data_IF_752666388976
#
_entry.id   IF_752666388976
#
_cell.length_a   1.000
_cell.length_b   1.000
_cell.length_c   1.000
_cell.angle_alpha   90.00
_cell.angle_beta   90.00
_cell.angle_gamma   90.00
#
_symmetry.space_group_name_H-M   'P 1'
#
loop_
_entity.id
_entity.type
_entity.pdbx_description
1 polymer ?
#
# COMPACT_ATOMS: atom_id res chain seq x y z
N UNK A 1 -33.27 -41.47 -42.57
CA UNK A 1 -32.19 -42.61 -42.29
C UNK A 1 -31.27 -42.25 -43.36
N UNK A 2 -30.55 -40.87 -43.06
CA UNK A 2 -29.53 -40.56 -43.60
C UNK A 2 -28.27 -39.91 -42.54
N UNK A 3 -27.41 -40.94 -42.11
CA UNK A 3 -26.75 -40.64 -40.86
C UNK A 3 -25.67 -40.13 -41.03
N UNK A 4 -24.62 -39.00 -40.61
CA UNK A 4 -23.95 -37.92 -41.19
C UNK A 4 -23.03 -38.38 -39.98
N UNK A 5 -21.86 -39.47 -40.35
CA UNK A 5 -21.27 -39.67 -39.20
C UNK A 5 -19.99 -38.33 -39.09
N UNK A 6 -19.22 -37.79 -38.29
CA UNK A 6 -18.68 -36.61 -38.33
C UNK A 6 -17.36 -37.50 -37.41
N UNK A 7 -16.22 -37.54 -38.12
CA UNK A 7 -14.96 -37.65 -37.64
C UNK A 7 -14.49 -37.02 -36.27
N UNK A 8 -14.00 -37.31 -34.81
CA UNK A 8 -13.50 -36.28 -33.88
C UNK A 8 -12.11 -35.48 -35.08
N UNK A 9 -12.36 -34.45 -35.21
CA UNK A 9 -11.32 -33.67 -35.03
C UNK A 9 -10.07 -33.50 -33.91
N UNK A 10 -8.94 -34.32 -33.78
CA UNK A 10 -7.32 -34.21 -33.41
C UNK A 10 -7.61 -32.92 -33.04
N UNK A 11 -7.87 -32.50 -32.43
CA UNK A 11 -7.42 -30.77 -31.84
C UNK A 11 -6.41 -31.60 -30.72
N UNK A 12 -4.83 -31.50 -30.88
CA UNK A 12 -3.67 -31.56 -30.35
C UNK A 12 -4.12 -30.63 -29.09
N UNK A 13 -4.52 -31.25 -27.98
CA UNK A 13 -4.36 -31.44 -26.53
C UNK A 13 -2.87 -30.92 -26.04
N UNK A 14 -2.91 -29.37 -26.11
CA UNK A 14 -1.34 -29.24 -26.66
C UNK A 14 -1.11 -29.76 -24.86
N UNK A 15 -0.47 -30.97 -24.88
CA UNK A 15 0.15 -31.68 -24.03
C UNK A 15 1.24 -31.02 -23.42
N UNK A 16 0.74 -30.72 -22.14
CA UNK A 16 1.90 -30.33 -20.96
C UNK A 16 3.51 -30.63 -21.38
N UNK A 17 4.06 -29.85 -22.19
CA UNK A 17 5.03 -28.88 -22.27
C UNK A 17 6.04 -28.63 -21.26
N UNK A 18 6.04 -29.33 -19.78
CA UNK A 18 6.89 -29.15 -19.17
C UNK A 18 7.68 -28.08 -19.25
N UNK A 19 6.79 -27.49 -18.49
CA UNK A 19 7.71 -25.48 -17.92
C UNK A 19 7.72 -26.14 -16.44
N UNK A 20 8.60 -27.02 -16.55
CA UNK A 20 9.52 -26.45 -15.45
C UNK A 20 10.33 -25.02 -15.37
N UNK A 21 9.13 -23.99 -14.78
CA UNK A 21 9.76 -22.61 -15.18
C UNK A 21 9.68 -22.47 -13.26
N UNK A 22 10.62 -21.89 -12.63
CA UNK A 22 10.62 -21.58 -11.19
C UNK A 22 9.20 -20.93 -10.65
N UNK A 23 8.74 -22.05 -9.78
CA UNK A 23 7.30 -22.09 -9.71
C UNK A 23 6.52 -20.88 -9.19
N UNK A 24 5.43 -21.39 -9.58
CA UNK A 24 4.21 -20.54 -8.95
C UNK A 24 4.01 -20.17 -7.79
N UNK A 25 4.01 -18.90 -6.99
CA UNK A 25 4.43 -18.89 -5.48
C UNK A 25 2.62 -19.31 -4.91
N UNK A 26 2.95 -20.18 -3.60
CA UNK A 26 1.96 -21.09 -2.98
C UNK A 26 0.70 -19.94 -2.41
N UNK A 27 -0.06 -20.39 -2.48
CA UNK A 27 -1.13 -19.09 -2.25
C UNK A 27 -1.45 -19.60 -0.57
N UNK A 28 -1.18 -18.85 0.40
CA UNK A 28 -1.27 -19.39 1.98
C UNK A 28 -3.03 -17.91 2.19
N UNK A 29 -4.25 -18.96 2.58
CA UNK A 29 -5.37 -18.52 2.91
C UNK A 29 -5.14 -18.29 4.78
N UNK A 30 -5.99 -17.01 4.87
CA UNK A 30 -6.48 -16.15 6.52
C UNK A 30 -7.43 -16.13 6.54
N UNK A 31 -7.83 -16.25 7.70
CA UNK A 31 -9.56 -15.89 8.25
C UNK A 31 -9.02 -14.98 8.87
N UNK A 32 -10.14 -13.27 8.19
CA UNK A 32 -9.98 -12.34 9.18
C UNK A 32 -11.13 -11.47 9.23
N UNK A 33 -11.70 -11.24 10.99
CA UNK A 33 -13.02 -10.52 10.90
C UNK A 33 -12.89 -9.23 10.62
N UNK A 34 -13.89 -8.54 10.47
CA UNK A 34 -14.10 -7.38 10.10
C UNK A 34 -14.63 -6.48 11.20
N UNK A 35 -14.17 -5.08 11.08
CA UNK A 35 -15.15 -4.06 12.15
C UNK A 35 -13.56 -3.71 12.55
N UNK A 36 -13.70 -2.71 14.26
CA UNK A 36 -12.89 -1.89 14.71
C UNK A 36 -11.81 -2.52 14.71
N UNK A 37 -11.32 -3.75 14.66
CA UNK A 37 -9.86 -4.24 15.02
C UNK A 37 -9.93 -4.61 13.73
N UNK A 38 -9.95 -4.17 12.66
CA UNK A 38 -9.02 -4.83 11.39
C UNK A 38 -7.82 -4.20 11.30
N UNK A 39 -7.59 -2.85 11.70
CA UNK A 39 -5.92 -2.70 11.55
C UNK A 39 -5.02 -3.59 12.42
N UNK A 40 -5.62 -4.09 14.10
CA UNK A 40 -4.84 -4.84 14.77
C UNK A 40 -4.62 -6.26 14.25
N UNK A 41 -5.77 -6.82 13.55
CA UNK A 41 -5.30 -8.25 12.59
C UNK A 41 -4.58 -7.76 11.29
N UNK A 42 -4.84 -6.79 10.59
CA UNK A 42 -3.93 -6.51 9.69
C UNK A 42 -2.38 -6.58 10.20
N UNK A 43 -2.07 -6.27 10.83
CA UNK A 43 -0.75 -6.05 11.61
C UNK A 43 -0.34 -7.37 11.68
N UNK A 44 -1.29 -8.25 13.12
CA UNK A 44 -0.69 -9.70 13.13
C UNK A 44 -0.50 -10.19 11.66
N UNK A 45 -1.67 -10.45 10.88
CA UNK A 45 -1.70 -11.27 9.97
C UNK A 45 -0.41 -10.84 8.79
N UNK A 46 0.34 -9.43 8.53
CA UNK A 46 0.96 -8.98 7.88
C UNK A 46 2.69 -9.51 8.52
N UNK A 47 2.82 -9.25 9.83
CA UNK A 47 4.07 -9.91 10.72
C UNK A 47 4.22 -11.27 10.49
N UNK A 48 2.94 -12.36 10.35
CA UNK A 48 2.92 -13.55 10.25
C UNK A 48 3.70 -14.23 9.05
N UNK A 49 3.01 -13.25 7.71
CA UNK A 49 3.11 -13.65 6.21
C UNK A 49 4.38 -12.71 5.86
N UNK A 50 5.07 -11.88 6.19
CA UNK A 50 5.89 -10.43 5.94
C UNK A 50 7.40 -11.70 5.63
N UNK A 51 7.84 -12.74 6.10
CA UNK A 51 8.84 -13.12 5.67
C UNK A 51 8.66 -14.51 4.61
N UNK A 52 7.52 -14.81 4.27
CA UNK A 52 6.78 -15.88 3.20
C UNK A 52 6.72 -15.51 2.11
N UNK A 53 7.39 -16.39 1.24
CA UNK A 53 7.59 -16.25 -0.35
C UNK A 53 5.63 -16.96 -0.85
N UNK A 54 4.88 -16.31 -0.36
CA UNK A 54 3.32 -17.12 -0.40
C UNK A 54 2.67 -15.76 -1.19
N UNK A 55 1.47 -16.33 -1.85
CA UNK A 55 0.61 -15.19 -2.38
C UNK A 55 -0.62 -14.99 -1.15
N UNK A 56 -0.85 -13.87 -0.80
CA UNK A 56 -1.90 -14.28 0.55
C UNK A 56 -3.28 -14.15 -0.09
N UNK A 57 -4.02 -14.54 0.53
CA UNK A 57 -5.40 -15.11 0.52
C UNK A 57 -5.98 -14.78 1.17
N UNK A 58 -7.15 -14.18 1.19
CA UNK A 58 -8.01 -13.10 2.93
C UNK A 58 -9.60 -13.94 2.02
N UNK A 59 -10.20 -14.69 3.30
CA UNK A 59 -11.71 -14.96 3.35
C UNK A 59 -12.05 -13.54 5.43
N UNK A 60 -13.29 -13.40 4.66
CA UNK A 60 -13.60 -12.68 5.83
C UNK A 60 -14.65 -13.76 6.47
N UNK A 61 -14.63 -13.38 7.94
CA UNK A 61 -14.89 -14.55 8.59
C UNK A 61 -16.67 -13.95 8.60
N UNK A 62 -17.28 -15.48 8.39
CA UNK A 62 -18.91 -15.11 7.96
C UNK A 62 -19.22 -15.23 6.69
N UNK A 63 -18.37 -14.61 5.75
CA UNK A 63 -18.93 -14.30 3.81
C UNK A 63 -18.20 -15.43 3.52
N UNK A 64 -19.22 -15.59 2.37
CA UNK A 64 -19.34 -16.74 1.15
C UNK A 64 -18.56 -15.72 0.18
N UNK A 65 -17.11 -15.97 0.32
CA UNK A 65 -16.41 -15.32 -0.83
C UNK A 65 -14.78 -15.57 -0.17
N UNK A 66 -13.83 -16.04 -1.43
CA UNK A 66 -12.33 -16.02 -1.34
C UNK A 66 -11.87 -15.88 -3.00
N UNK A 67 -10.37 -16.01 -2.62
CA UNK A 67 -9.64 -15.40 -3.71
C UNK A 67 -9.43 -13.98 -3.78
N UNK A 68 -9.22 -13.69 -5.05
CA UNK A 68 -9.05 -12.22 -5.29
C UNK A 68 -9.82 -10.76 -4.71
N UNK A 69 -11.06 -10.70 -5.04
CA UNK A 69 -12.04 -10.04 -4.42
C UNK A 69 -11.87 -9.71 -2.92
N UNK A 70 -12.09 -10.75 -2.00
CA UNK A 70 -11.95 -10.00 -0.89
C UNK A 70 -10.50 -9.82 -0.60
N UNK A 71 -9.36 -10.07 -1.01
CA UNK A 71 -8.12 -10.02 -0.73
C UNK A 71 -8.01 -8.24 -0.93
N UNK A 72 -7.95 -7.98 -2.42
CA UNK A 72 -7.85 -6.67 -2.97
C UNK A 72 -8.70 -5.85 -2.16
N UNK A 73 -10.16 -6.39 -1.34
CA UNK A 73 -11.09 -5.31 -0.18
C UNK A 73 -10.12 -5.59 0.56
N UNK A 74 -9.72 -6.60 1.52
CA UNK A 74 -8.49 -6.20 2.48
C UNK A 74 -7.48 -5.38 2.27
N UNK A 75 -6.96 -5.18 1.70
CA UNK A 75 -5.89 -4.35 1.19
C UNK A 75 -6.32 -3.01 1.02
N UNK A 76 -7.65 -2.62 0.65
CA UNK A 76 -7.90 -2.05 0.18
C UNK A 76 -8.27 -0.98 1.94
N UNK A 77 -9.31 -1.54 2.65
CA UNK A 77 -10.09 -1.67 3.91
C UNK A 77 -8.12 -1.05 4.73
N UNK A 78 -7.07 -2.06 4.63
CA UNK A 78 -6.09 -1.74 5.79
C UNK A 78 -5.32 -0.70 5.01
N UNK A 79 -5.41 0.19 3.87
CA UNK A 79 -4.86 1.23 3.17
C UNK A 79 -5.63 2.34 3.84
N UNK A 80 -7.10 2.00 4.20
CA UNK A 80 -7.69 3.41 4.34
C UNK A 80 -7.57 3.50 6.64
N UNK A 81 -7.78 2.33 6.58
CA UNK A 81 -7.15 2.41 8.21
C UNK A 81 -5.89 3.32 8.72
N UNK A 82 -5.09 3.06 7.58
CA UNK A 82 -3.62 3.26 7.81
C UNK A 82 -3.90 5.26 7.75
N UNK A 83 -5.07 5.27 7.52
CA UNK A 83 -5.20 7.05 6.70
C UNK A 83 -5.96 7.69 7.85
N UNK A 84 -6.25 6.71 9.29
CA UNK A 84 -7.02 7.42 9.87
C UNK A 84 -5.79 8.53 11.17
N UNK A 85 -6.56 9.72 11.19
CA UNK A 85 -5.88 10.35 12.14
C UNK A 85 -5.52 10.70 13.37
N UNK A 86 -6.29 9.82 13.90
CA UNK A 86 -5.67 9.57 15.18
C UNK A 86 -4.41 8.34 15.70
N UNK A 87 -3.78 7.72 14.38
CA UNK A 87 -3.11 7.15 14.38
C UNK A 87 -1.61 8.45 14.15
N UNK A 88 -1.71 9.80 14.34
CA UNK A 88 -1.02 10.37 14.11
C UNK A 88 0.50 10.51 13.43
N UNK A 89 0.19 9.61 11.94
CA UNK A 89 1.40 9.16 11.26
C UNK A 89 1.39 10.45 10.31
N UNK A 90 0.63 10.92 9.99
CA UNK A 90 0.20 11.99 8.55
C UNK A 90 0.47 13.49 9.42
N UNK A 91 1.27 14.37 8.41
CA UNK A 91 0.93 16.02 8.82
C UNK A 91 -0.17 16.05 8.54
N UNK A 92 -0.77 17.00 9.38
CA UNK A 92 -2.34 17.60 9.48
C UNK A 92 -1.90 18.95 9.35
N UNK A 93 -2.99 19.26 8.42
CA UNK A 93 -3.24 21.02 8.44
C UNK A 93 -4.46 20.84 10.04
N UNK A 94 -4.13 22.16 10.48
CA UNK A 94 -5.01 22.41 12.04
C UNK A 94 -6.06 23.50 11.20
N UNK A 95 -5.93 23.96 10.40
CA UNK A 95 -7.39 24.75 9.59
C UNK A 95 -8.37 23.72 9.43
N UNK A 96 -9.88 23.94 10.38
CA UNK A 96 -10.95 23.80 10.05
C UNK A 96 -11.21 24.31 8.57
N UNK A 97 -11.09 23.06 7.96
CA UNK A 97 -11.86 22.74 6.11
C UNK A 97 -13.12 22.75 6.16
N UNK A 98 -13.77 24.36 5.89
CA UNK A 98 -15.16 24.62 5.42
C UNK A 98 -16.06 23.31 4.64
N UNK A 99 -15.28 22.86 4.05
CA UNK A 99 -16.04 21.94 3.22
C UNK A 99 -15.17 20.54 2.94
N UNK A 100 -15.41 19.82 3.63
CA UNK A 100 -15.12 18.31 3.76
C UNK A 100 -16.71 16.99 3.61
N UNK A 101 -16.80 16.26 2.48
CA UNK A 101 -17.41 15.39 2.37
C UNK A 101 -17.01 14.46 3.24
N UNK A 102 -18.62 13.79 3.64
CA UNK A 102 -18.25 12.23 3.94
C UNK A 102 -17.68 11.46 3.12
N UNK A 103 -16.96 10.59 3.17
CA UNK A 103 -15.90 9.36 2.73
C UNK A 103 -16.13 7.98 3.16
N UNK A 104 -16.67 7.32 1.96
CA UNK A 104 -16.58 5.73 2.42
C UNK A 104 -15.37 5.70 1.66
N UNK A 105 -14.19 5.05 2.57
CA UNK A 105 -13.58 4.08 1.87
C UNK A 105 -13.31 2.83 2.15
N UNK A 106 -14.98 1.84 2.08
CA UNK A 106 -14.97 0.66 2.30
C UNK A 106 -15.86 -0.30 3.80
N UNK A 107 -15.91 1.25 4.28
CA UNK A 107 -16.59 0.53 6.11
C UNK A 107 -17.83 1.60 5.76
N UNK A 108 -18.59 2.10 4.67
CA UNK A 108 -19.34 3.05 5.11
C UNK A 108 -18.77 4.45 5.67
N UNK A 109 -20.00 5.76 5.13
CA UNK A 109 -19.73 7.15 5.74
C UNK A 109 -18.82 7.25 7.32
N UNK A 110 -17.64 7.59 7.60
CA UNK A 110 -16.42 8.49 8.33
C UNK A 110 -16.89 9.69 8.68
N UNK A 111 -17.35 10.29 10.04
CA UNK A 111 -17.45 11.28 10.21
C UNK A 111 -15.94 12.32 9.58
N UNK A 112 -16.18 13.44 9.70
CA UNK A 112 -15.10 14.91 8.37
C UNK A 112 -14.12 14.42 9.78
N UNK A 113 -12.68 14.73 9.45
CA UNK A 113 -11.54 14.66 10.26
C UNK A 113 -11.29 12.89 10.52
N UNK A 114 -11.81 12.20 10.28
CA UNK A 114 -11.02 10.49 10.58
C UNK A 114 -10.57 10.32 9.96
N UNK A 115 -9.87 10.64 8.63
CA UNK A 115 -9.04 10.34 7.68
C UNK A 115 -8.38 11.44 7.71
N UNK A 116 -6.68 11.49 7.47
CA UNK A 116 -6.13 12.63 7.21
C UNK A 116 -6.08 12.62 5.46
N UNK A 117 -6.95 14.24 5.42
CA UNK A 117 -6.63 14.68 3.96
C UNK A 117 -6.00 15.49 3.47
N UNK A 118 -5.26 15.60 2.30
CA UNK A 118 -4.65 16.85 1.88
C UNK A 118 -4.09 16.66 0.40
N UNK A 119 -4.46 17.72 0.23
CA UNK A 119 -3.66 18.07 -1.96
C UNK A 119 -2.95 17.72 -2.09
N UNK A 120 -2.05 18.11 -1.63
CA UNK A 120 -0.51 17.65 -1.67
C UNK A 120 -0.32 15.73 -1.09
N UNK A 121 -1.32 14.93 -0.93
CA UNK A 121 -0.98 13.38 -0.49
C UNK A 121 -0.98 13.72 0.93
N UNK A 122 -0.32 12.06 1.56
CA UNK A 122 -0.20 12.32 2.88
C UNK A 122 1.59 11.99 2.55
N UNK A 123 1.65 12.67 3.92
CA UNK A 123 3.31 13.26 4.18
C UNK A 123 3.51 13.23 5.66
N UNK A 124 4.67 12.13 6.10
CA UNK A 124 4.82 11.99 7.52
C UNK A 124 4.76 12.86 8.23
N UNK A 125 3.95 13.12 9.82
CA UNK A 125 4.11 14.04 10.46
C UNK A 125 5.21 13.99 11.20
N UNK A 126 5.79 15.26 11.80
CA UNK A 126 7.02 15.85 12.48
C UNK A 126 6.49 15.74 13.75
N UNK A 127 6.92 14.43 14.30
CA UNK A 127 6.82 13.92 15.86
C UNK A 127 8.51 14.83 17.07
N UNK A 128 7.96 14.73 17.94
CA UNK A 128 9.28 14.91 18.44
C UNK A 128 9.89 13.54 18.83
N UNK A 129 11.41 13.86 18.82
CA UNK A 129 12.14 13.08 18.44
C UNK A 129 12.70 11.89 20.07
N UNK A 130 13.30 11.19 19.73
CA UNK A 130 13.21 10.21 21.01
C UNK A 130 11.64 10.57 21.93
N UNK A 131 10.64 10.47 21.53
CA UNK A 131 9.30 10.47 22.84
C UNK A 131 8.77 9.04 21.82
N UNK A 132 8.05 8.61 23.09
CA UNK A 132 7.01 7.73 23.22
C UNK A 132 5.93 7.76 21.88
N UNK A 133 5.41 9.08 21.47
CA UNK A 133 4.85 9.23 20.45
C UNK A 133 5.26 8.80 18.94
N UNK A 134 7.11 9.15 18.96
CA UNK A 134 7.20 8.65 17.61
C UNK A 134 7.59 7.57 17.73
N UNK A 135 8.34 6.62 18.69
CA UNK A 135 8.35 5.22 18.87
C UNK A 135 6.84 4.22 18.22
N UNK A 136 5.69 4.48 18.64
CA UNK A 136 4.39 4.27 18.60
C UNK A 136 4.44 4.88 16.95
N UNK A 137 4.23 5.83 16.66
CA UNK A 137 3.76 6.15 15.24
C UNK A 137 4.92 5.59 14.24
N UNK A 138 6.31 5.54 14.51
CA UNK A 138 7.30 4.27 13.78
C UNK A 138 7.01 3.33 13.77
N UNK A 139 6.40 2.48 14.82
CA UNK A 139 5.63 0.80 14.66
C UNK A 139 4.99 1.05 13.14
N UNK A 140 4.15 1.90 13.35
CA UNK A 140 2.94 2.09 11.82
C UNK A 140 3.79 2.18 10.89
N UNK A 141 4.71 2.78 10.80
CA UNK A 141 5.69 2.90 9.79
C UNK A 141 6.09 2.03 9.38
N UNK A 142 6.54 0.96 10.42
CA UNK A 142 7.30 -0.61 9.62
C UNK A 142 6.16 -1.37 9.31
N UNK A 143 4.94 -0.89 9.98
CA UNK A 143 3.87 -2.58 9.53
C UNK A 143 3.17 -1.61 7.68
N UNK A 144 3.30 -0.55 7.70
CA UNK A 144 2.77 0.26 5.98
C UNK A 144 4.27 -0.25 5.29
N UNK A 145 5.22 -0.49 6.08
CA UNK A 145 6.53 -0.83 5.07
C UNK A 145 6.13 -2.19 4.50
N UNK A 146 5.85 -3.25 5.34
CA UNK A 146 5.88 -4.86 5.75
C UNK A 146 4.40 -4.81 4.61
N UNK A 147 3.42 -4.52 4.74
CA UNK A 147 2.06 -4.23 3.87
C UNK A 147 2.29 -4.09 2.14
N UNK A 148 2.95 -2.58 2.24
CA UNK A 148 3.31 -2.32 0.61
C UNK A 148 4.14 -3.29 0.16
N UNK A 149 5.28 -4.08 0.68
CA UNK A 149 6.16 -4.80 0.21
C UNK A 149 5.38 -6.42 0.00
N UNK A 150 4.30 -6.54 1.01
CA UNK A 150 3.31 -7.77 0.71
C UNK A 150 2.30 -7.46 -0.54
N UNK A 151 1.71 -6.12 -0.30
CA UNK A 151 1.07 -5.89 -1.62
C UNK A 151 1.79 -5.72 -2.92
N UNK A 152 3.44 -5.49 -3.11
CA UNK A 152 4.03 -5.49 -3.97
C UNK A 152 4.15 -6.80 -4.17
N UNK A 153 4.69 -7.65 -3.49
CA UNK A 153 5.32 -9.44 -3.58
C UNK A 153 3.97 -10.16 -4.10
N UNK A 154 2.70 -9.94 -3.77
CA UNK A 154 1.82 -10.61 -4.01
C UNK A 154 1.30 -9.75 -5.74
N UNK A 155 1.84 -9.30 -6.36
CA UNK A 155 1.74 -8.62 -7.91
C UNK A 155 0.49 -7.52 -7.84
N UNK A 156 0.16 -6.74 -6.64
CA UNK A 156 -1.23 -5.93 -6.49
C UNK A 156 -0.65 -4.39 -6.47
N UNK A 157 -1.65 -3.75 -6.83
CA UNK A 157 -1.73 -2.37 -6.27
C UNK A 157 -2.88 -2.20 -4.52
N UNK A 158 -2.34 -0.58 -4.35
CA UNK A 158 -3.09 -0.37 -3.26
C UNK A 158 -3.20 1.32 -3.74
N UNK A 159 -4.15 1.73 -3.07
CA UNK A 159 -4.59 2.96 -3.24
C UNK A 159 -4.36 3.41 -1.63
N UNK A 160 -3.15 4.15 -1.81
CA UNK A 160 -2.61 4.96 -0.66
C UNK A 160 -1.92 6.28 -1.38
N UNK A 161 -2.37 7.33 -0.89
CA UNK A 161 -2.30 8.47 -1.74
C UNK A 161 -1.19 9.06 -1.23
N UNK A 162 0.17 8.55 -1.49
CA UNK A 162 0.95 9.62 -0.81
C UNK A 162 1.28 10.36 -1.52
N UNK A 163 2.22 11.69 -0.76
CA UNK A 163 2.64 12.72 -1.23
C UNK A 163 3.54 12.02 -2.65
N UNK A 164 3.92 12.66 -3.17
CA UNK A 164 5.17 13.25 -4.41
C UNK A 164 6.48 12.64 -3.85
N UNK A 165 6.32 13.99 -2.83
CA UNK A 165 7.91 13.72 -1.67
C UNK A 165 8.20 13.26 -1.07
N UNK A 166 7.03 12.27 -0.34
CA UNK A 166 7.32 10.96 0.57
C UNK A 166 7.75 9.96 -0.50
N UNK A 167 6.88 9.61 -1.50
CA UNK A 167 7.21 8.66 -2.11
C UNK A 167 8.75 8.55 -3.08
N UNK A 168 8.79 10.20 -3.40
CA UNK A 168 10.63 10.42 -3.60
C UNK A 168 11.24 9.86 -2.50
N UNK A 169 11.46 10.30 -1.43
CA UNK A 169 12.00 9.75 -0.28
C UNK A 169 11.95 7.94 0.15
N UNK A 170 11.21 7.66 -0.29
CA UNK A 170 10.71 5.93 -0.26
C UNK A 170 11.33 5.36 -1.33
N UNK A 171 11.96 5.97 -2.48
CA UNK A 171 12.41 5.46 -3.76
C UNK A 171 13.86 5.67 -3.93
N UNK A 172 14.21 6.68 -3.36
CA UNK A 172 15.10 7.86 -3.66
C UNK A 172 16.61 7.17 -2.63
N UNK A 173 17.63 6.00 -2.92
CA UNK A 173 18.18 5.45 -2.37
C UNK A 173 20.08 7.06 -3.22
N UNK A 174 19.49 8.39 -2.56
CA UNK A 174 20.24 9.31 -2.71
C UNK A 174 21.23 9.18 -1.39
N UNK A 175 22.22 8.26 -1.17
CA UNK A 175 22.86 8.77 -0.01
C UNK A 175 22.96 10.57 0.42
N UNK A 176 22.40 10.62 1.55
CA UNK A 176 23.17 12.35 2.02
C UNK A 176 24.47 12.45 1.72
N UNK A 177 24.99 12.24 0.81
CA UNK A 177 26.49 12.50 0.39
C UNK A 177 26.10 14.27 0.68
N UNK A 178 26.63 14.21 2.25
CA UNK A 178 27.41 15.76 2.57
C UNK A 178 28.49 15.61 2.02
N UNK A 179 28.34 16.15 0.63
CA UNK A 179 29.62 16.71 -0.26
C UNK A 179 29.70 18.35 0.17
N UNK A 180 30.17 18.28 1.61
CA UNK A 180 31.48 19.71 2.14
C UNK A 180 32.46 20.18 0.79
N UNK A 181 32.14 20.57 -0.03
CA UNK A 181 32.84 20.92 -1.44
C UNK A 181 32.14 22.11 -2.11
N UNK A 182 32.75 23.12 -1.37
CA UNK A 182 33.03 24.60 -1.76
C UNK A 182 33.93 24.58 -3.26
N UNK A 183 33.36 24.78 -4.46
CA UNK A 183 34.12 25.29 -5.30
C UNK A 183 33.57 26.50 -6.08
N UNK A 184 34.23 27.04 -5.60
CA UNK A 184 34.13 28.85 -6.17
C UNK A 184 34.42 28.96 -7.76
N UNK A 185 33.25 29.07 -8.26
CA UNK A 185 34.11 29.76 -9.62
C UNK A 185 32.96 31.18 -9.83
N UNK A 186 33.71 32.15 -9.70
CA UNK A 186 33.31 33.61 -10.14
C UNK A 186 33.40 33.70 -11.85
N UNK A 187 32.31 34.16 -12.05
CA UNK A 187 32.23 34.81 -13.25
C UNK A 187 31.33 36.46 -13.18
N UNK A 188 32.63 37.51 -13.10
CA UNK A 188 32.32 38.32 -13.40
C UNK A 188 31.60 38.92 -14.64
N UNK A 189 30.48 39.31 -14.63
CA UNK A 189 29.61 40.57 -15.85
C UNK A 189 29.25 41.45 -14.74
N UNK A 190 29.51 42.88 -15.15
CA UNK A 190 29.46 44.11 -14.78
C UNK A 190 28.01 44.61 -15.28
N UNK A 191 27.36 45.30 -14.29
CA UNK A 191 26.80 46.70 -14.31
C UNK A 191 26.17 46.66 -15.78
N UNK A 192 24.86 47.25 -15.87
CA UNK A 192 24.31 48.47 -15.23
C UNK A 192 22.91 48.31 -15.72
N UNK A 193 22.31 49.39 -14.62
CA UNK A 193 20.74 49.60 -14.53
C UNK A 193 20.72 51.02 -15.06
N UNK A 194 19.83 50.89 -16.30
CA UNK A 194 18.83 51.57 -16.15
C UNK A 194 17.33 51.16 -16.64
#
# INVERSE_FOLDING_TARGET
NLERQRAPGLSPRHADQHEFRVGRLKHERVKVPRGENLLEWAQQVMKHHCNRKSVLEVEFQGEEGTGLGPTLEFYALVAAELQRSDLGMWLCDDEPKLIEDEIDLGEGSKPIGYYVRRSTGLFPAPLPQESEVCDFVASYFWFLGVFLAKVLQDGRLVDLPLSNSFLQLLCHNKSISRDAGASSKSDDVMISSL
#
